data_IF_414537930634
#
_entry.id   IF_414537930634
#
_cell.length_a   1.000
_cell.length_b   1.000
_cell.length_c   1.000
_cell.angle_alpha   90.00
_cell.angle_beta   90.00
_cell.angle_gamma   90.00
#
_symmetry.space_group_name_H-M   'P 1'
#
loop_
_entity.id
_entity.type
_entity.pdbx_description
1 polymer ?
#
# COMPACT_ATOMS: atom_id res chain seq x y z
N UNK A 1 -0.44 -18.71 -3.68
CA UNK A 1 0.12 -17.74 -2.30
C UNK A 1 -1.43 -17.30 -1.36
N UNK A 2 -1.70 -16.29 -1.49
CA UNK A 2 -2.89 -15.78 -0.70
C UNK A 2 -3.78 -16.40 -0.15
N UNK A 3 -4.49 -17.58 -1.03
CA UNK A 3 -5.64 -18.49 -0.85
C UNK A 3 -4.56 -19.42 0.40
N UNK A 4 -3.76 -19.88 0.56
CA UNK A 4 -3.19 -20.53 1.53
C UNK A 4 -2.78 -19.61 2.54
N UNK A 5 -2.65 -18.22 2.54
CA UNK A 5 -2.45 -17.68 3.82
C UNK A 5 -3.89 -17.56 4.07
N UNK A 6 -4.78 -17.17 3.63
CA UNK A 6 -6.11 -17.81 4.24
C UNK A 6 -6.48 -18.80 5.13
N UNK A 7 -5.80 -20.21 4.12
CA UNK A 7 -6.51 -21.32 4.45
C UNK A 7 -5.68 -21.47 6.04
N UNK A 8 -4.43 -20.63 6.21
CA UNK A 8 -4.07 -20.88 7.56
C UNK A 8 -4.15 -20.35 8.39
N UNK A 9 -5.05 -18.47 8.31
CA UNK A 9 -5.54 -17.58 9.28
C UNK A 9 -7.16 -18.51 9.22
N UNK A 10 -7.46 -18.94 8.77
CA UNK A 10 -8.88 -19.71 9.22
C UNK A 10 -8.34 -21.16 10.51
N UNK A 11 -7.71 -21.84 10.06
CA UNK A 11 -6.89 -22.41 10.93
C UNK A 11 -6.42 -21.87 12.40
N UNK A 12 -6.14 -21.16 11.95
CA UNK A 12 -5.06 -19.88 13.57
C UNK A 12 -6.38 -19.48 14.47
N UNK A 13 -7.07 -18.80 13.63
CA UNK A 13 -8.64 -18.64 13.98
C UNK A 13 -10.02 -18.61 13.17
N UNK A 14 -10.50 -19.12 13.54
CA UNK A 14 -11.92 -20.13 13.03
C UNK A 14 -13.15 -19.27 12.69
N UNK A 15 -13.21 -17.91 13.73
CA UNK A 15 -13.83 -16.65 13.68
C UNK A 15 -13.32 -15.89 12.61
N UNK A 16 -12.41 -16.08 12.06
CA UNK A 16 -11.87 -15.08 11.16
C UNK A 16 -12.62 -14.63 9.81
N UNK A 17 -13.13 -13.46 9.88
CA UNK A 17 -13.61 -12.77 8.27
C UNK A 17 -12.72 -12.71 7.12
N UNK A 18 -12.96 -13.31 6.16
CA UNK A 18 -12.05 -13.42 5.10
C UNK A 18 -12.67 -11.80 4.23
N UNK A 19 -11.56 -11.19 3.65
CA UNK A 19 -11.72 -9.94 2.73
C UNK A 19 -11.26 -10.10 1.59
N UNK A 20 -10.11 -9.57 1.25
CA UNK A 20 -9.66 -9.95 -0.38
C UNK A 20 -8.59 -10.17 0.07
N UNK A 21 -7.85 -10.98 -1.29
CA UNK A 21 -6.66 -11.30 -1.26
C UNK A 21 -5.74 -11.44 -2.51
N UNK A 22 -5.81 -9.99 -3.19
CA UNK A 22 -5.05 -10.03 -4.73
C UNK A 22 -3.39 -10.08 -4.84
N UNK A 23 -3.12 -10.44 -5.77
CA UNK A 23 -1.29 -10.29 -6.24
C UNK A 23 -0.89 -9.01 -6.06
N UNK A 24 0.20 -8.40 -5.77
CA UNK A 24 0.75 -7.50 -6.14
C UNK A 24 2.31 -7.60 -6.90
N UNK A 25 2.86 -5.95 -7.16
CA UNK A 25 4.03 -6.77 -8.40
C UNK A 25 5.16 -7.39 -7.30
N UNK A 26 5.65 -7.38 -6.11
CA UNK A 26 6.37 -8.14 -5.21
C UNK A 26 5.77 -9.18 -4.28
N UNK A 27 4.39 -9.56 -5.20
CA UNK A 27 3.89 -10.76 -3.66
C UNK A 27 2.57 -10.55 -4.17
N UNK A 28 1.79 -10.63 -2.63
CA UNK A 28 0.10 -10.62 -2.57
C UNK A 28 0.41 -10.09 -1.34
N UNK A 29 -1.22 -9.72 -0.80
CA UNK A 29 -1.57 -9.63 0.51
C UNK A 29 -3.12 -10.63 0.71
N UNK A 30 -3.43 -10.33 2.09
CA UNK A 30 -4.60 -10.85 2.40
C UNK A 30 -5.11 -9.60 3.83
N UNK A 31 -6.85 -9.76 3.59
CA UNK A 31 -7.43 -8.67 4.37
C UNK A 31 -8.22 -9.47 5.28
N UNK A 32 -8.02 -9.69 6.41
CA UNK A 32 -8.72 -9.86 7.58
C UNK A 32 -9.46 -9.04 8.70
N UNK A 33 -11.01 -9.56 8.99
CA UNK A 33 -11.27 -8.98 10.07
C UNK A 33 -11.02 -10.24 11.84
N UNK A 34 -10.20 -9.91 12.53
CA UNK A 34 -10.10 -10.72 13.22
C UNK A 34 -10.39 -10.52 14.54
N UNK A 35 -10.81 -11.56 15.70
CA UNK A 35 -11.40 -11.22 16.51
C UNK A 35 -10.11 -10.81 18.12
N UNK A 36 -8.78 -10.48 17.13
CA UNK A 36 -7.68 -9.94 17.98
C UNK A 36 -6.57 -9.74 17.14
N UNK A 37 -5.79 -8.60 17.60
CA UNK A 37 -4.81 -8.18 16.65
C UNK A 37 -3.73 -9.55 16.55
N UNK A 38 -3.50 -9.44 15.26
CA UNK A 38 -2.03 -10.23 15.05
C UNK A 38 -0.83 -9.91 15.79
N UNK A 39 0.03 -11.19 16.28
CA UNK A 39 1.42 -11.00 17.15
C UNK A 39 2.12 -11.37 15.77
N UNK A 40 3.74 -11.01 16.16
CA UNK A 40 4.84 -11.47 15.42
C UNK A 40 4.79 -13.25 15.35
N UNK A 41 4.86 -13.85 15.94
CA UNK A 41 4.21 -15.27 16.41
C UNK A 41 3.23 -15.88 15.66
N UNK A 42 2.39 -14.84 15.73
CA UNK A 42 1.07 -15.27 14.67
C UNK A 42 2.02 -15.63 13.14
N UNK A 43 2.55 -14.46 12.92
CA UNK A 43 2.89 -15.01 11.31
C UNK A 43 4.30 -15.78 11.31
N UNK A 44 4.67 -16.01 12.12
CA UNK A 44 5.90 -17.35 11.89
C UNK A 44 5.07 -18.32 12.21
N UNK A 45 4.19 -18.99 13.06
CA UNK A 45 3.24 -19.74 13.42
C UNK A 45 2.23 -19.96 11.26
N UNK A 46 1.65 -18.84 10.80
CA UNK A 46 1.12 -18.96 9.07
C UNK A 46 2.20 -19.61 8.62
N UNK A 47 3.17 -18.85 8.54
CA UNK A 47 4.49 -19.31 7.59
C UNK A 47 4.61 -20.40 7.35
N UNK A 48 4.87 -21.54 9.02
CA UNK A 48 5.10 -22.72 8.71
C UNK A 48 4.32 -23.71 8.28
N UNK A 49 2.78 -23.08 8.54
CA UNK A 49 1.66 -23.27 7.99
C UNK A 49 1.51 -23.78 6.54
N UNK A 50 1.32 -22.34 5.89
CA UNK A 50 1.71 -22.27 4.20
C UNK A 50 2.32 -23.04 3.78
N UNK A 51 3.63 -23.60 4.31
CA UNK A 51 4.70 -24.25 3.96
C UNK A 51 4.25 -25.65 4.02
N UNK A 52 3.32 -26.34 4.99
CA UNK A 52 2.99 -27.37 5.30
C UNK A 52 2.30 -27.57 4.19
N UNK A 53 1.47 -26.56 4.19
CA UNK A 53 0.02 -27.26 2.90
C UNK A 53 0.85 -26.75 1.59
N UNK A 54 1.84 -26.35 1.16
CA UNK A 54 2.32 -26.11 0.10
C UNK A 54 3.25 -27.20 -0.40
N UNK A 55 3.57 -28.23 0.90
CA UNK A 55 3.99 -29.46 0.61
C UNK A 55 3.24 -30.75 0.62
N UNK A 56 1.86 -30.08 0.52
CA UNK A 56 0.29 -31.26 0.37
C UNK A 56 0.05 -31.51 -1.05
N UNK A 57 0.88 -30.64 -1.76
CA UNK A 57 0.41 -30.67 -3.80
C UNK A 57 -0.92 -30.44 -3.88
N UNK A 58 -1.98 -29.80 -3.15
CA UNK A 58 -3.20 -29.68 -3.55
C UNK A 58 -3.38 -29.39 -4.57
N UNK A 59 -4.04 -29.86 -5.36
CA UNK A 59 -4.91 -28.48 -6.69
C UNK A 59 -6.18 -27.84 -6.35
N UNK A 60 -5.61 -26.54 -7.16
CA UNK A 60 -6.56 -25.63 -7.21
C UNK A 60 -7.36 -26.02 -8.36
N UNK A 61 -8.78 -26.05 -8.03
CA UNK A 61 -9.72 -26.61 -8.27
C UNK A 61 -11.00 -25.39 -8.80
N UNK A 62 -10.90 -24.71 -9.66
CA UNK A 62 -12.10 -23.55 -9.88
C UNK A 62 -13.46 -24.08 -10.80
N UNK A 63 -14.75 -23.90 -9.28
CA UNK A 63 -15.45 -24.07 -10.16
C UNK A 63 -16.84 -22.39 -10.01
N UNK A 64 -17.74 -23.14 -10.90
CA UNK A 64 -18.82 -21.57 -10.69
C UNK A 64 -19.88 -21.84 -9.88
N UNK A 65 -20.44 -21.13 -9.39
CA UNK A 65 -21.74 -21.41 -8.08
C UNK A 65 -22.95 -20.45 -8.70
N UNK A 66 -24.01 -20.65 -8.96
CA UNK A 66 -25.26 -19.11 -8.82
C UNK A 66 -24.86 -18.35 -7.28
N UNK A 67 -25.62 -17.36 -8.11
CA UNK A 67 -25.32 -16.08 -6.80
C UNK A 67 -26.11 -16.84 -5.82
N UNK A 68 -27.54 -17.65 -5.97
CA UNK A 68 -28.13 -17.68 -4.62
C UNK A 68 -27.17 -18.79 -3.50
N UNK A 69 -26.42 -19.91 -4.57
CA UNK A 69 -25.26 -21.00 -3.96
C UNK A 69 -24.54 -20.27 -2.97
N UNK A 70 -24.01 -19.42 -3.54
CA UNK A 70 -22.81 -18.45 -2.90
C UNK A 70 -23.06 -17.73 -2.00
N UNK A 71 -24.32 -16.60 -1.95
CA UNK A 71 -24.67 -16.22 -0.79
C UNK A 71 -24.84 -17.28 0.58
N UNK A 72 -25.70 -18.20 0.43
CA UNK A 72 -25.92 -19.62 1.48
C UNK A 72 -24.65 -19.95 1.55
N UNK A 73 -23.34 -20.06 1.13
CA UNK A 73 -21.98 -20.68 1.49
C UNK A 73 -21.22 -19.59 2.40
N UNK A 74 -21.56 -18.24 2.34
CA UNK A 74 -20.56 -17.37 2.52
C UNK A 74 -21.62 -16.52 3.68
N UNK A 75 -22.95 -17.03 4.33
CA UNK A 75 -23.56 -16.71 4.85
C UNK A 75 -23.29 -16.25 6.32
N UNK A 76 -21.77 -16.70 6.41
CA UNK A 76 -21.31 -16.16 7.80
C UNK A 76 -19.99 -15.13 7.88
N UNK A 77 -19.80 -14.67 6.27
CA UNK A 77 -18.82 -14.16 6.08
C UNK A 77 -19.26 -12.47 5.02
N UNK A 78 -19.59 -11.53 5.75
CA UNK A 78 -19.70 -10.28 5.46
C UNK A 78 -19.13 -9.75 4.50
N UNK A 79 -18.15 -9.38 4.14
CA UNK A 79 -16.85 -8.97 3.50
C UNK A 79 -17.06 -9.65 1.60
N UNK A 80 -17.36 -11.09 2.44
CA UNK A 80 -18.07 -11.82 0.73
C UNK A 80 -18.91 -11.79 0.23
N UNK A 81 -20.21 -11.67 1.25
CA UNK A 81 -21.78 -11.26 0.87
C UNK A 81 -21.39 -9.45 0.03
N UNK A 82 -20.41 -8.86 0.61
CA UNK A 82 -20.78 -7.15 -0.23
C UNK A 82 -20.23 -7.68 -1.31
N UNK A 83 -19.09 -8.13 -1.17
CA UNK A 83 -18.54 -8.47 -2.84
C UNK A 83 -19.48 -9.05 -3.78
N UNK A 84 -20.42 -9.88 -3.41
CA UNK A 84 -21.09 -11.05 -4.12
C UNK A 84 -22.15 -9.93 -4.62
N UNK A 85 -22.56 -9.09 -3.43
CA UNK A 85 -23.85 -8.04 -4.13
C UNK A 85 -23.59 -7.51 -5.16
N UNK A 86 -21.99 -7.10 -5.99
CA UNK A 86 -21.76 -6.22 -7.18
C UNK A 86 -21.56 -7.33 -7.91
N UNK A 87 -21.39 -8.39 -8.17
CA UNK A 87 -21.00 -9.52 -9.62
C UNK A 87 -22.66 -9.85 -9.78
N UNK A 88 -22.37 -10.08 -11.38
CA UNK A 88 -23.36 -10.35 -12.12
C UNK A 88 -23.72 -11.83 -11.71
N UNK A 89 -25.39 -12.17 -12.10
CA UNK A 89 -25.85 -13.54 -12.23
C UNK A 89 -24.57 -14.36 -12.85
N UNK A 90 -24.14 -15.21 -13.14
CA UNK A 90 -22.96 -16.45 -13.69
C UNK A 90 -21.62 -16.37 -13.83
N UNK A 91 -21.42 -14.80 -12.82
CA UNK A 91 -19.94 -14.63 -13.01
C UNK A 91 -19.48 -14.77 -11.69
N UNK A 92 -20.40 -15.31 -10.68
CA UNK A 92 -19.85 -15.92 -9.26
C UNK A 92 -18.76 -17.49 -9.07
N UNK A 93 -17.49 -16.88 -9.40
CA UNK A 93 -16.81 -18.41 -9.33
C UNK A 93 -16.02 -18.29 -7.95
N UNK A 94 -15.35 -20.00 -7.42
CA UNK A 94 -14.80 -19.61 -6.48
C UNK A 94 -13.16 -20.53 -6.95
N UNK A 95 -12.32 -20.60 -5.93
CA UNK A 95 -11.09 -21.85 -5.88
C UNK A 95 -11.35 -22.13 -5.02
N UNK A 96 -11.07 -23.71 -4.89
CA UNK A 96 -10.81 -24.63 -3.59
C UNK A 96 -9.30 -25.68 -3.81
N UNK A 97 -8.77 -25.95 -2.75
CA UNK A 97 -7.80 -26.74 -2.41
C UNK A 97 -7.19 -27.26 -1.36
N UNK A 98 -7.19 -28.40 -1.19
CA UNK A 98 -7.44 -29.26 0.34
C UNK A 98 -8.93 -29.29 0.54
N UNK A 99 -9.18 -28.61 1.70
CA UNK A 99 -10.46 -28.43 2.21
C UNK A 99 -10.99 -27.03 2.56
N UNK A 100 -10.38 -25.88 1.57
CA UNK A 100 -10.63 -24.44 1.88
C UNK A 100 -10.70 -24.25 0.47
N UNK A 101 -11.45 -23.18 0.66
CA UNK A 101 -12.42 -22.66 -0.59
C UNK A 101 -12.52 -21.32 -0.30
N UNK A 102 -12.26 -20.47 -1.35
CA UNK A 102 -12.53 -18.85 -1.43
C UNK A 102 -13.24 -18.07 -2.53
N UNK A 103 -13.85 -17.19 -2.86
CA UNK A 103 -14.42 -16.33 -3.81
C UNK A 103 -12.75 -16.41 -4.94
N UNK A 104 -13.01 -16.87 -6.17
CA UNK A 104 -11.84 -15.73 -6.59
C UNK A 104 -12.02 -15.54 -8.34
N UNK A 105 -11.49 -14.60 -9.08
CA UNK A 105 -11.26 -14.77 -10.32
C UNK A 105 -10.90 -16.01 -11.06
N UNK A 106 -9.74 -16.60 -10.46
CA UNK A 106 -8.70 -17.12 -11.60
C UNK A 106 -7.37 -16.41 -11.17
N UNK A 107 -6.38 -17.15 -11.98
CA UNK A 107 -5.12 -16.72 -12.05
C UNK A 107 -4.28 -17.76 -11.28
N UNK A 108 -4.63 -18.96 -11.02
CA UNK A 108 -3.52 -19.81 -10.38
C UNK A 108 -2.66 -20.45 -11.08
N UNK A 109 -1.82 -20.84 -10.13
CA UNK A 109 -0.75 -22.33 -10.53
C UNK A 109 -2.05 -23.48 -10.25
N UNK A 110 -1.22 -24.82 -10.91
CA UNK A 110 -1.91 -25.88 -10.89
C UNK A 110 -1.83 -26.84 -9.61
N UNK A 111 -0.87 -26.56 -8.51
CA UNK A 111 -1.33 -27.16 -7.32
C UNK A 111 -0.26 -26.23 -6.05
N UNK A 112 -0.40 -26.53 -5.01
CA UNK A 112 0.10 -25.77 -4.25
C UNK A 112 1.62 -25.68 -4.13
N UNK A 113 2.42 -26.45 -4.46
CA UNK A 113 3.64 -26.89 -4.78
C UNK A 113 4.57 -26.36 -5.64
N UNK A 114 3.65 -25.40 -6.60
CA UNK A 114 4.27 -24.75 -7.86
C UNK A 114 4.23 -23.35 -7.31
N UNK A 115 3.99 -23.06 -5.60
CA UNK A 115 3.99 -21.44 -5.24
C UNK A 115 5.60 -21.50 -4.92
N UNK A 116 5.79 -19.88 -5.56
CA UNK A 116 7.41 -19.94 -5.46
C UNK A 116 8.21 -19.68 -3.92
N UNK A 117 9.13 -18.83 -3.70
CA UNK A 117 9.42 -18.80 -2.66
C UNK A 117 8.96 -17.39 -1.85
N UNK A 118 8.43 -17.70 -0.71
CA UNK A 118 7.47 -16.84 -0.23
C UNK A 118 8.10 -16.33 1.06
N UNK A 119 7.73 -15.10 1.71
CA UNK A 119 7.62 -14.92 3.22
C UNK A 119 6.84 -13.94 3.56
N UNK A 120 6.21 -13.84 4.93
CA UNK A 120 5.17 -13.21 5.83
C UNK A 120 6.09 -11.73 5.92
N UNK A 121 5.80 -10.62 5.58
CA UNK A 121 6.72 -9.49 5.66
C UNK A 121 6.34 -8.80 6.55
N UNK A 122 4.94 -8.10 6.92
CA UNK A 122 4.08 -7.68 7.64
C UNK A 122 2.89 -7.43 7.76
N UNK A 123 2.52 -6.93 8.90
CA UNK A 123 0.88 -6.35 9.44
C UNK A 123 0.99 -5.30 8.95
N UNK A 124 -0.42 -4.58 8.29
CA UNK A 124 -1.27 -3.19 8.67
C UNK A 124 -2.50 -2.98 8.58
N UNK A 125 -2.78 -2.17 9.42
CA UNK A 125 -4.59 -1.56 9.27
C UNK A 125 -4.67 -1.69 7.79
N UNK A 126 -5.99 -1.93 7.63
CA UNK A 126 -6.61 -1.20 5.94
C UNK A 126 -8.04 -1.07 6.28
N UNK A 127 -8.30 -0.21 6.08
CA UNK A 127 -9.76 -0.14 5.68
C UNK A 127 -10.55 -0.79 4.78
N UNK A 128 -11.77 -1.32 4.53
CA UNK A 128 -12.53 -1.83 3.53
C UNK A 128 -12.65 -1.18 2.51
N UNK A 129 -12.52 -1.78 1.26
CA UNK A 129 -12.64 -0.46 0.51
C UNK A 129 -11.70 0.40 0.49
N UNK A 130 -10.92 0.76 1.32
CA UNK A 130 -10.15 1.49 1.47
C UNK A 130 -11.16 3.03 1.96
N UNK A 131 -12.14 2.77 2.52
CA UNK A 131 -12.36 4.05 3.38
C UNK A 131 -12.60 3.91 4.67
N UNK A 132 -12.47 5.31 5.18
CA UNK A 132 -12.57 5.10 7.06
C UNK A 132 -13.52 5.09 7.68
N UNK A 133 -14.88 5.02 6.57
CA UNK A 133 -15.85 5.18 7.42
C UNK A 133 -16.40 3.71 7.13
N UNK A 134 -15.38 2.69 6.32
CA UNK A 134 -16.05 1.26 6.54
C UNK A 134 -15.24 0.61 7.67
N UNK A 135 -15.40 -0.94 8.13
CA UNK A 135 -14.42 -1.09 9.14
C UNK A 135 -12.78 -1.70 9.22
N UNK A 136 -12.48 -1.45 10.14
CA UNK A 136 -10.58 -1.21 9.80
C UNK A 136 -10.45 -3.29 9.85
N UNK A 137 -10.35 -3.38 9.01
CA UNK A 137 -9.12 -4.80 8.98
C UNK A 137 -7.67 -5.23 8.82
N UNK A 138 -6.95 -6.17 9.58
CA UNK A 138 -5.50 -6.29 9.56
C UNK A 138 -5.30 -6.96 7.89
N UNK A 139 -4.38 -6.12 6.95
CA UNK A 139 -3.86 -6.49 6.19
C UNK A 139 -2.18 -7.40 6.39
N UNK A 140 -1.92 -8.52 6.16
CA UNK A 140 -0.82 -9.58 5.70
C UNK A 140 -0.37 -9.50 4.88
N UNK A 141 1.38 -8.85 4.36
CA UNK A 141 1.56 -8.46 3.42
C UNK A 141 2.30 -9.78 2.97
N UNK A 142 2.87 -10.66 1.95
CA UNK A 142 3.78 -11.40 1.75
C UNK A 142 4.37 -11.50 0.52
N UNK A 143 5.92 -11.08 0.33
CA UNK A 143 6.52 -11.28 -0.67
C UNK A 143 6.49 -12.99 -1.26
N UNK A 144 6.34 -12.56 -3.27
CA UNK A 144 6.54 -14.04 -3.39
C UNK A 144 7.72 -13.88 -4.82
N UNK A 145 8.22 -14.78 -5.04
CA UNK A 145 9.15 -15.25 -5.72
C UNK A 145 9.36 -16.28 -6.41
N UNK A 146 9.78 -16.65 -7.98
CA UNK A 146 9.86 -17.65 -8.48
C UNK A 146 10.87 -18.44 -7.77
N UNK A 147 11.92 -17.92 -6.97
CA UNK A 147 13.35 -18.58 -6.82
C UNK A 147 13.46 -18.15 -5.08
N UNK A 148 14.38 -18.93 -4.22
CA UNK A 148 14.78 -18.66 -3.20
C UNK A 148 15.69 -17.49 -3.23
N UNK A 149 16.60 -17.81 -4.33
CA UNK A 149 17.64 -16.49 -4.50
C UNK A 149 16.82 -15.10 -4.76
N UNK A 150 15.24 -14.83 -5.81
CA UNK A 150 15.16 -14.08 -6.13
C UNK A 150 14.86 -12.95 -5.23
N UNK A 151 13.85 -14.13 -4.08
CA UNK A 151 13.31 -13.31 -2.57
C UNK A 151 14.46 -12.46 -1.79
N UNK A 152 15.65 -13.48 -1.53
CA UNK A 152 16.54 -13.48 -0.75
C UNK A 152 17.42 -11.75 -1.20
N UNK A 153 17.33 -11.60 -2.72
CA UNK A 153 17.81 -10.48 -3.33
C UNK A 153 16.80 -9.15 -2.75
N UNK A 154 15.94 -9.91 -2.95
CA UNK A 154 14.11 -8.49 -2.78
C UNK A 154 14.84 -8.42 -1.17
N UNK A 155 14.90 -9.07 -0.20
CA UNK A 155 14.97 -9.16 1.36
C UNK A 155 16.26 -8.22 1.56
N UNK A 156 17.22 -8.37 0.96
CA UNK A 156 18.41 -7.51 1.04
C UNK A 156 18.29 -6.13 0.17
N UNK A 157 17.58 -6.03 -0.46
CA UNK A 157 17.11 -4.99 -1.35
C UNK A 157 16.68 -3.92 0.14
N UNK A 158 15.31 -4.22 0.39
CA UNK A 158 14.77 -4.02 1.54
C UNK A 158 15.55 -3.49 3.00
N UNK A 159 16.56 -4.15 3.19
CA UNK A 159 17.56 -3.78 4.28
C UNK A 159 18.29 -2.94 3.94
N UNK A 160 19.06 -2.77 2.94
CA UNK A 160 19.76 -1.44 2.03
C UNK A 160 18.63 -0.46 1.95
N UNK A 161 17.42 -0.40 1.64
CA UNK A 161 16.71 0.43 1.78
C UNK A 161 16.32 1.38 2.85
N UNK A 162 15.90 0.33 4.58
CA UNK A 162 16.12 0.82 5.69
C UNK A 162 17.27 1.32 5.88
N UNK A 163 18.44 1.02 5.98
CA UNK A 163 19.54 1.27 5.95
C UNK A 163 19.62 3.11 5.45
N UNK A 164 19.43 3.45 4.62
CA UNK A 164 19.75 4.36 3.29
C UNK A 164 18.26 5.31 3.70
N UNK A 165 17.74 5.03 4.89
CA UNK A 165 16.69 5.86 4.58
C UNK A 165 16.98 7.37 4.78
N UNK A 166 16.24 8.13 3.77
CA UNK A 166 17.22 9.61 4.47
C UNK A 166 16.47 10.27 5.44
N UNK A 167 15.61 9.98 6.26
CA UNK A 167 14.76 10.45 7.28
C UNK A 167 15.79 9.89 8.71
N UNK A 168 16.16 8.83 8.42
CA UNK A 168 17.57 8.03 9.72
C UNK A 168 18.36 9.15 9.72
N UNK A 169 19.07 9.20 8.30
CA UNK A 169 20.64 9.76 7.82
C UNK A 169 20.22 11.02 8.48
N UNK A 170 19.49 11.69 7.70
CA UNK A 170 19.54 12.94 7.99
C UNK A 170 19.03 13.36 9.40
N UNK A 171 18.92 12.61 10.04
CA UNK A 171 19.16 12.93 11.96
C UNK A 171 20.34 12.79 11.95
N UNK A 172 20.68 11.82 11.68
CA UNK A 172 21.87 11.11 12.41
C UNK A 172 22.86 12.24 12.28
N UNK A 173 23.40 12.99 11.20
CA UNK A 173 23.93 13.23 10.07
C UNK A 173 23.47 15.14 10.45
N UNK A 174 22.42 15.37 11.18
CA UNK A 174 21.71 16.90 11.63
C UNK A 174 21.38 17.47 10.04
N UNK A 175 21.31 17.05 9.00
CA UNK A 175 20.91 17.13 7.89
C UNK A 175 19.47 18.31 8.00
N UNK A 176 18.48 17.85 8.18
CA UNK A 176 17.33 18.66 8.96
C UNK A 176 16.78 17.92 10.07
N UNK A 177 15.57 18.30 10.42
CA UNK A 177 14.55 17.74 11.57
C UNK A 177 13.01 18.86 11.61
N UNK A 178 12.29 18.24 11.62
CA UNK A 178 10.84 18.32 11.93
C UNK A 178 10.29 18.73 13.11
N UNK A 179 10.12 20.07 13.38
CA UNK A 179 9.24 20.77 15.01
C UNK A 179 7.98 20.91 14.72
N UNK A 180 6.93 19.59 15.80
CA UNK A 180 6.18 20.01 16.21
C UNK A 180 5.45 20.82 15.93
N UNK A 181 6.07 22.28 16.87
CA UNK A 181 4.97 23.52 16.29
C UNK A 181 5.15 24.46 15.29
N UNK A 182 5.86 24.08 14.42
CA UNK A 182 6.26 24.56 12.85
C UNK A 182 4.87 23.88 11.86
N UNK A 183 4.33 22.54 12.21
CA UNK A 183 3.65 22.13 11.91
C UNK A 183 3.74 20.66 10.71
N UNK A 184 2.98 19.45 10.73
CA UNK A 184 4.01 18.25 10.29
C UNK A 184 4.22 18.61 8.71
N UNK A 185 5.11 18.03 8.52
CA UNK A 185 5.62 18.02 6.90
C UNK A 185 6.45 19.13 6.43
N UNK A 186 6.87 20.32 7.86
CA UNK A 186 7.54 20.97 7.39
C UNK A 186 8.65 21.00 7.83
N UNK A 187 9.76 21.10 7.40
CA UNK A 187 11.40 20.74 7.44
C UNK A 187 11.66 21.77 7.66
N UNK A 188 13.20 21.91 8.91
CA UNK A 188 14.09 22.74 9.23
C UNK A 188 15.24 22.32 9.00
N UNK A 189 16.08 23.23 7.73
CA UNK A 189 17.38 22.42 7.34
C UNK A 189 18.43 23.17 8.62
N UNK A 190 19.01 22.28 9.39
CA UNK A 190 19.73 22.50 9.99
C UNK A 190 21.29 22.85 9.81
N UNK A 191 21.97 23.27 10.09
CA UNK A 191 23.46 24.38 9.70
C UNK A 191 24.26 23.20 8.26
N UNK A 192 24.35 21.48 8.49
CA UNK A 192 24.80 21.10 7.58
C UNK A 192 23.79 21.07 5.95
N UNK A 193 22.52 21.08 6.64
CA UNK A 193 21.85 20.63 5.61
C UNK A 193 21.77 21.93 4.98
N UNK A 194 21.75 23.11 5.22
CA UNK A 194 21.46 24.43 4.73
C UNK A 194 22.63 24.47 4.06
N UNK A 195 23.97 24.28 4.77
CA UNK A 195 25.43 23.98 3.78
C UNK A 195 25.57 23.28 2.26
N UNK A 196 24.93 22.31 2.46
CA UNK A 196 24.48 21.35 0.93
C UNK A 196 23.41 21.97 0.30
N UNK A 197 22.27 22.11 0.86
CA UNK A 197 20.84 22.83 0.15
C UNK A 197 22.05 24.33 -0.74
N UNK A 198 22.36 25.11 -0.06
CA UNK A 198 22.93 26.19 -0.72
C UNK A 198 23.97 26.02 -1.60
N UNK A 199 24.94 24.63 -1.67
CA UNK A 199 26.06 24.67 -2.59
C UNK A 199 24.99 23.91 -3.97
N UNK A 200 24.12 23.18 -3.42
CA UNK A 200 23.47 22.01 -4.77
C UNK A 200 22.87 23.26 -5.15
N UNK A 201 22.17 24.93 -4.93
CA UNK A 201 21.71 25.32 -5.32
C UNK A 201 22.51 26.21 -6.47
N UNK A 202 23.00 26.56 -5.85
CA UNK A 202 24.84 27.48 -6.87
C UNK A 202 24.79 26.89 -7.85
N UNK A 203 25.12 25.17 -7.25
CA UNK A 203 25.34 24.59 -8.64
C UNK A 203 24.48 24.40 -9.43
N UNK A 204 23.78 24.46 -9.49
CA UNK A 204 22.59 24.06 -10.47
C UNK A 204 22.17 25.63 -11.41
N UNK A 205 22.15 26.71 -10.63
CA UNK A 205 21.87 28.00 -11.27
C UNK A 205 22.93 28.70 -12.01
N UNK A 206 24.03 27.98 -11.60
CA UNK A 206 25.96 28.47 -12.33
C UNK A 206 25.74 27.84 -13.66
N UNK A 207 25.19 26.16 -13.75
CA UNK A 207 25.15 25.55 -14.57
C UNK A 207 23.65 26.00 -15.69
N UNK A 208 22.75 26.42 -15.29
CA UNK A 208 21.49 26.70 -16.06
C UNK A 208 21.98 28.04 -16.67
N UNK A 209 22.83 29.06 -16.25
CA UNK A 209 23.18 30.15 -16.50
C UNK A 209 24.13 30.20 -17.80
N UNK A 210 25.21 28.82 -17.53
CA UNK A 210 25.90 28.52 -18.84
C UNK A 210 25.29 28.16 -19.76
N UNK A 211 24.29 27.57 -19.77
CA UNK A 211 23.02 26.97 -20.27
C UNK A 211 22.46 28.11 -21.27
N UNK A 212 22.70 29.19 -20.96
CA UNK A 212 21.51 30.49 -21.47
C UNK A 212 20.01 30.52 -20.89
N UNK A 213 20.26 29.46 -19.48
CA UNK A 213 18.83 29.78 -19.07
C UNK A 213 18.60 31.07 -17.92
N UNK A 214 17.92 32.18 -18.19
CA UNK A 214 17.49 33.37 -17.59
C UNK A 214 16.41 33.00 -16.39
N UNK A 215 17.39 33.38 -15.00
CA UNK A 215 16.30 32.90 -13.96
C UNK A 215 15.34 34.36 -13.51
N UNK A 216 14.24 33.76 -12.96
CA UNK A 216 12.89 34.67 -12.89
C UNK A 216 12.83 34.57 -11.54
N UNK A 217 12.22 35.51 -10.40
CA UNK A 217 11.85 35.27 -8.61
C UNK A 217 10.42 35.90 -8.72
N UNK A 218 10.02 34.62 -8.64
CA UNK A 218 7.97 34.93 -8.42
C UNK A 218 7.25 35.11 -7.30
N UNK A 219 6.77 35.73 -6.68
CA UNK A 219 6.09 35.79 -5.60
C UNK A 219 5.25 34.12 -5.27
N UNK A 220 5.99 34.13 -3.65
CA UNK A 220 4.89 33.05 -3.07
C UNK A 220 3.13 33.05 -3.10
N UNK A 221 2.74 33.88 -3.11
CA UNK A 221 1.31 34.28 -3.26
C UNK A 221 0.93 34.72 -4.69
N UNK A 222 0.23 34.32 -5.66
CA UNK A 222 -0.58 34.56 -6.72
C UNK A 222 -1.91 34.63 -6.27
N UNK A 223 -2.92 35.61 -7.63
CA UNK A 223 -4.81 35.25 -7.37
C UNK A 223 -4.60 33.93 -7.43
N UNK A 224 -5.63 33.38 -7.01
CA UNK A 224 -6.34 32.67 -7.67
C UNK A 224 -6.98 32.15 -8.84
N UNK A 225 -6.95 33.55 -9.89
CA UNK A 225 -7.50 32.91 -10.86
C UNK A 225 -6.47 32.48 -12.19
N UNK A 226 -5.27 33.13 -11.43
CA UNK A 226 -3.92 32.33 -12.12
C UNK A 226 -4.16 30.80 -12.60
N UNK A 227 -4.63 29.86 -11.40
CA UNK A 227 -4.50 28.68 -11.39
C UNK A 227 -5.79 28.18 -11.85
N UNK A 228 -7.04 28.84 -11.86
CA UNK A 228 -8.13 28.54 -12.58
C UNK A 228 -7.45 28.49 -14.11
N UNK A 229 -7.18 29.42 -14.63
CA UNK A 229 -7.17 29.93 -16.18
C UNK A 229 -5.77 28.50 -17.00
N UNK A 230 -4.85 27.99 -15.81
CA UNK A 230 -4.08 27.44 -15.59
C UNK A 230 -4.48 25.68 -15.76
N UNK A 231 -5.99 25.35 -15.52
CA UNK A 231 -6.68 24.49 -14.82
C UNK A 231 -5.95 23.96 -13.46
N UNK A 232 -5.08 24.37 -13.00
CA UNK A 232 -4.29 24.09 -11.77
C UNK A 232 -5.63 23.94 -10.31
N UNK A 233 -6.40 24.59 -10.53
CA UNK A 233 -6.98 25.07 -9.33
C UNK A 233 -8.44 23.55 -9.39
N UNK A 234 -8.72 23.45 -10.69
CA UNK A 234 -10.44 22.17 -10.43
C UNK A 234 -9.43 20.71 -10.37
N UNK A 235 -8.12 20.68 -10.60
CA UNK A 235 -7.32 19.28 -10.75
C UNK A 235 -6.80 19.03 -9.20
N UNK A 236 -6.31 20.05 -8.48
CA UNK A 236 -5.58 20.05 -6.98
C UNK A 236 -5.82 20.85 -6.03
N UNK A 237 -7.34 21.15 -5.83
CA UNK A 237 -7.95 22.46 -4.84
C UNK A 237 -7.68 21.23 -3.81
N UNK A 238 -8.13 19.57 -3.43
CA UNK A 238 -7.95 19.68 -1.95
C UNK A 238 -6.20 19.38 -1.66
N UNK A 239 -5.42 19.65 -2.33
CA UNK A 239 -4.18 19.40 -1.92
C UNK A 239 -4.08 21.09 -2.15
N UNK A 240 -3.96 22.15 -2.06
CA UNK A 240 -3.73 23.56 -1.84
C UNK A 240 -3.92 23.63 -0.29
N UNK A 241 -3.47 25.02 0.20
CA UNK A 241 -4.04 25.21 1.19
C UNK A 241 -5.11 26.40 0.96
N UNK A 242 -6.02 26.50 1.87
CA UNK A 242 -7.22 27.69 1.53
C UNK A 242 -6.95 28.89 0.88
N UNK A 243 -8.11 29.43 0.45
CA UNK A 243 -8.13 30.96 0.06
C UNK A 243 -7.37 31.89 0.89
N UNK A 244 -7.16 32.56 0.97
CA UNK A 244 -6.97 34.16 1.68
C UNK A 244 -7.38 34.81 0.73
N UNK A 245 -8.28 35.70 1.75
CA UNK A 245 -8.80 36.75 0.90
C UNK A 245 -8.59 38.16 1.62
N UNK A 246 -8.21 39.37 0.48
CA UNK A 246 -7.38 40.71 1.09
C UNK A 246 -8.11 41.64 0.24
N UNK A 247 -8.57 42.42 0.60
CA UNK A 247 -9.30 43.68 -0.40
C UNK A 247 -9.98 43.14 -1.14
N UNK A 248 -10.92 42.30 -1.06
CA UNK A 248 -12.34 41.96 -2.03
C UNK A 248 -11.33 41.14 -3.39
N UNK A 249 -10.02 40.66 -2.68
CA UNK A 249 -9.35 40.00 -3.99
C UNK A 249 -9.02 38.46 -3.33
N UNK A 250 -8.92 37.16 -3.90
CA UNK A 250 -8.84 36.10 -3.91
C UNK A 250 -7.23 35.49 -4.33
N UNK A 251 -6.41 35.04 -2.93
CA UNK A 251 -5.60 34.60 -3.19
C UNK A 251 -5.18 33.49 -2.52
N UNK A 252 -4.34 32.82 -3.30
CA UNK A 252 -3.79 31.00 -2.93
C UNK A 252 -2.33 30.96 -2.35
N UNK A 253 -1.44 30.19 -1.83
CA UNK A 253 -0.03 30.10 -1.87
C UNK A 253 0.44 29.06 -2.92
N UNK A 254 1.06 29.87 -3.58
CA UNK A 254 2.14 28.59 -4.72
C UNK A 254 1.90 27.30 -4.38
N UNK A 255 1.62 26.29 -5.18
CA UNK A 255 1.20 24.34 -4.79
C UNK A 255 2.50 24.04 -5.08
N UNK A 256 3.02 24.56 -6.01
CA UNK A 256 4.59 24.01 -6.96
C UNK A 256 5.58 25.47 -6.91
N UNK A 257 7.03 24.85 -6.73
CA UNK A 257 8.52 25.87 -7.01
C UNK A 257 8.43 25.71 -7.99
#
# INVERSE_FOLDING_TARGET
AAHVLAEAMVELMPDAELGIGPPIDTGFYYDFRLPRSLTPEDLVWLDARMRKSMKGKHRFVMSSLSKAEAQQKWAGQPFKLDLLAELEEGSVTQCSHAEFTDLCRGGHAGNTSQIGAFKLMSIAGAYWRGSEKNPQLQRVYGALFETAEELAEYEHQLEEARRRDHRRIGKELKIFDLIENIGPGHVIWLPNGATIRRELVRWIEDLEIERGYQHVITPNVGKRELYERSGHWDHYQESMYPVMERDGEEYVLRPMN
#
